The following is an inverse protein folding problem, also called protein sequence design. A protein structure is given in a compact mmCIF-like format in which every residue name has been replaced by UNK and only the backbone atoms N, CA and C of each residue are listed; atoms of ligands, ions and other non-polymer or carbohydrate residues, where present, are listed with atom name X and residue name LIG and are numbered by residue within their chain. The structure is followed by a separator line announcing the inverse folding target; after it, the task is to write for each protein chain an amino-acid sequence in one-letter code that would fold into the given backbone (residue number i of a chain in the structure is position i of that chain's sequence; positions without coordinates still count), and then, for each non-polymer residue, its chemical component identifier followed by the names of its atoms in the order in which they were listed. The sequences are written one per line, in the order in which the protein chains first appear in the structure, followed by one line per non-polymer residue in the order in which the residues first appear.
data_IF_492673754481
#
_entry.id   IF_492673754481
#
_cell.length_a   1.000
_cell.length_b   1.000
_cell.length_c   1.000
_cell.angle_alpha   90.00
_cell.angle_beta   90.00
_cell.angle_gamma   90.00
#
_symmetry.space_group_name_H-M   'P 1'
#
loop_
_entity.id
_entity.type
_entity.pdbx_description
1 polymer ?
#
# COMPACT_ATOMS: atom_id res chain seq x y z
N UNK A 1 51.86 -40.55 -72.23
CA UNK A 1 50.60 -41.43 -71.46
C UNK A 1 50.52 -41.49 -70.52
N UNK A 2 49.40 -40.89 -70.24
CA UNK A 2 48.59 -41.07 -68.68
C UNK A 2 48.07 -39.65 -68.47
N UNK A 3 46.39 -39.92 -68.67
CA UNK A 3 45.12 -38.90 -67.84
C UNK A 3 45.56 -38.79 -66.75
N UNK A 4 45.23 -37.16 -66.53
CA UNK A 4 44.96 -36.81 -65.68
C UNK A 4 43.15 -35.99 -65.61
N UNK A 5 42.56 -37.10 -65.45
CA UNK A 5 40.62 -36.15 -64.91
C UNK A 5 41.07 -35.45 -64.08
N UNK A 6 39.71 -34.21 -64.23
CA UNK A 6 39.77 -32.70 -63.25
C UNK A 6 38.26 -33.46 -62.68
N UNK A 7 38.49 -33.19 -61.18
CA UNK A 7 37.07 -33.64 -60.69
C UNK A 7 36.77 -31.79 -60.30
N UNK A 8 35.80 -31.90 -60.40
CA UNK A 8 35.35 -30.62 -60.04
C UNK A 8 34.51 -30.63 -59.57
N UNK A 9 34.52 -30.07 -58.31
CA UNK A 9 33.82 -30.17 -56.53
C UNK A 9 33.06 -28.84 -56.62
N UNK A 10 31.83 -29.07 -56.62
CA UNK A 10 30.88 -27.54 -56.62
C UNK A 10 30.59 -27.83 -54.93
N UNK A 11 31.24 -27.01 -54.57
CA UNK A 11 30.67 -26.08 -53.29
C UNK A 11 29.15 -25.12 -53.29
N UNK A 12 28.12 -25.73 -52.90
CA UNK A 12 26.76 -25.32 -52.60
C UNK A 12 26.81 -24.69 -51.17
N UNK A 13 27.22 -23.53 -51.35
CA UNK A 13 27.48 -22.60 -49.86
C UNK A 13 25.23 -22.38 -49.91
N UNK A 14 25.66 -22.83 -48.74
CA UNK A 14 23.90 -23.46 -47.88
C UNK A 14 23.93 -22.07 -47.07
N UNK A 15 23.44 -20.56 -47.90
CA UNK A 15 23.59 -19.54 -46.22
C UNK A 15 22.88 -19.53 -45.40
N UNK A 16 22.85 -20.22 -43.85
CA UNK A 16 22.16 -19.67 -42.79
C UNK A 16 21.86 -18.63 -42.91
N UNK A 17 20.96 -18.40 -43.44
CA UNK A 17 19.89 -16.95 -42.54
C UNK A 17 20.03 -17.20 -41.00
N UNK A 18 20.60 -16.66 -40.10
CA UNK A 18 20.60 -16.34 -38.88
C UNK A 18 19.46 -15.18 -39.12
N UNK A 19 18.59 -15.75 -38.68
CA UNK A 19 17.57 -14.87 -38.06
C UNK A 19 18.11 -14.74 -36.39
N UNK A 20 18.61 -13.26 -36.53
CA UNK A 20 19.04 -11.98 -35.18
C UNK A 20 17.99 -11.83 -35.00
N UNK A 21 16.84 -12.64 -33.77
CA UNK A 21 15.94 -12.21 -32.81
C UNK A 21 16.70 -11.11 -32.23
N UNK A 22 16.21 -9.68 -32.77
CA UNK A 22 16.36 -8.76 -31.73
C UNK A 22 15.98 -8.67 -30.72
N UNK A 23 16.89 -8.93 -29.58
CA UNK A 23 16.87 -9.50 -28.08
C UNK A 23 16.24 -7.70 -28.00
N UNK A 24 14.82 -7.53 -27.97
CA UNK A 24 14.15 -6.21 -27.41
C UNK A 24 14.69 -5.83 -26.00
N UNK A 25 15.30 -4.85 -25.99
CA UNK A 25 16.10 -4.44 -24.31
C UNK A 25 15.28 -4.71 -23.30
N UNK A 26 15.08 -5.94 -22.78
CA UNK A 26 14.74 -6.57 -21.52
C UNK A 26 13.93 -4.74 -20.63
N UNK A 27 12.79 -4.92 -20.53
CA UNK A 27 11.98 -3.42 -19.77
C UNK A 27 12.59 -3.01 -18.69
N UNK A 28 13.00 -2.33 -18.21
CA UNK A 28 13.78 -1.88 -16.40
C UNK A 28 12.27 -1.27 -15.71
N UNK A 29 11.62 -1.97 -14.44
CA UNK A 29 10.63 -1.18 -13.90
C UNK A 29 11.26 -1.10 -12.29
N UNK A 30 11.24 -0.28 -11.79
CA UNK A 30 11.49 0.14 -10.33
C UNK A 30 10.27 0.41 -9.67
N UNK A 31 10.03 -0.73 -9.25
CA UNK A 31 9.06 -0.18 -8.31
C UNK A 31 8.98 0.30 -6.60
N UNK A 32 8.43 1.29 -6.50
CA UNK A 32 8.03 1.75 -4.84
C UNK A 32 7.19 0.53 -4.01
N UNK A 33 7.80 0.07 -3.19
CA UNK A 33 6.85 -1.19 -2.10
C UNK A 33 6.54 -0.53 -0.71
N UNK A 34 5.65 -0.12 -0.24
CA UNK A 34 5.39 0.40 0.98
C UNK A 34 5.73 -0.67 2.08
N UNK A 35 5.74 -0.39 3.43
CA UNK A 35 5.89 -1.24 4.64
C UNK A 35 4.97 -1.79 5.21
N UNK A 36 3.75 -2.10 4.42
CA UNK A 36 2.61 -3.24 4.75
C UNK A 36 1.93 -3.58 4.11
N UNK A 37 1.05 -4.56 4.63
CA UNK A 37 1.06 -6.12 3.93
C UNK A 37 0.16 -5.69 2.68
N UNK A 38 -0.67 -5.07 2.54
CA UNK A 38 -1.43 -4.53 1.16
C UNK A 38 -0.52 -4.03 0.12
N UNK A 39 0.15 -3.10 0.16
CA UNK A 39 0.89 -3.02 -1.04
C UNK A 39 2.17 -3.69 -1.06
N UNK A 40 2.35 -4.59 0.09
CA UNK A 40 3.42 -5.56 -0.36
C UNK A 40 2.64 -6.41 -1.47
N UNK A 41 1.52 -6.87 -1.44
CA UNK A 41 0.59 -8.04 -2.33
C UNK A 41 0.36 -7.23 -3.42
N UNK A 42 0.38 -5.76 -4.04
CA UNK A 42 0.18 -4.87 -4.74
C UNK A 42 1.31 -5.21 -5.74
N UNK A 43 2.24 -5.16 -5.17
CA UNK A 43 3.89 -4.90 -5.61
C UNK A 43 4.31 -6.09 -5.77
N UNK A 44 3.72 -6.78 -5.51
CA UNK A 44 4.53 -8.79 -5.54
C UNK A 44 3.43 -9.36 -6.71
N UNK A 45 2.02 -8.69 -6.75
CA UNK A 45 1.21 -9.55 -7.89
C UNK A 45 1.84 -8.66 -9.28
N UNK A 46 1.92 -7.33 -9.28
CA UNK A 46 2.57 -6.60 -10.40
C UNK A 46 3.59 -6.89 -11.08
N UNK A 47 4.62 -7.12 -10.13
CA UNK A 47 5.40 -7.50 -10.20
C UNK A 47 6.48 -8.67 -10.57
N UNK A 48 5.29 -9.42 -10.34
CA UNK A 48 5.18 -11.17 -10.96
C UNK A 48 4.34 -11.14 -12.34
N UNK A 49 3.69 -9.87 -12.99
CA UNK A 49 3.01 -10.29 -14.46
C UNK A 49 3.98 -9.34 -15.13
N UNK A 50 4.79 -8.06 -14.40
CA UNK A 50 5.97 -7.85 -15.14
C UNK A 50 7.14 -8.56 -15.73
N UNK A 51 7.24 -9.34 -14.82
CA UNK A 51 8.85 -10.38 -14.87
C UNK A 51 8.18 -11.52 -15.86
N UNK A 52 7.13 -11.81 -15.63
CA UNK A 52 6.69 -13.31 -16.27
C UNK A 52 6.49 -12.92 -17.29
N UNK A 53 5.20 -11.86 -17.74
CA UNK A 53 4.18 -11.70 -18.66
C UNK A 53 4.85 -11.12 -19.61
N UNK A 54 5.66 -9.97 -19.21
CA UNK A 54 6.03 -8.91 -20.21
C UNK A 54 7.80 -9.08 -20.22
N UNK A 55 8.28 -10.15 -19.26
CA UNK A 55 10.01 -10.06 -19.53
C UNK A 55 10.99 -9.18 -18.93
N UNK A 56 10.14 -8.34 -18.19
CA UNK A 56 10.76 -7.13 -17.80
C UNK A 56 11.88 -7.78 -16.08
N UNK A 57 12.90 -6.72 -15.94
CA UNK A 57 13.92 -6.75 -15.00
C UNK A 57 13.23 -5.83 -14.16
N UNK A 58 12.85 -6.63 -13.15
CA UNK A 58 11.94 -5.54 -11.88
C UNK A 58 12.82 -5.17 -10.79
N UNK A 59 13.04 -4.32 -10.32
CA UNK A 59 14.04 -3.86 -9.00
C UNK A 59 12.11 -3.31 -8.06
N UNK A 60 12.55 -3.84 -6.38
CA UNK A 60 11.87 -3.02 -5.84
C UNK A 60 12.30 -2.31 -4.43
N UNK A 61 12.08 -1.31 -4.18
CA UNK A 61 12.19 -0.41 -2.92
C UNK A 61 11.30 -0.43 -1.75
N UNK A 62 11.84 -0.83 -0.72
CA UNK A 62 11.16 -0.96 0.36
C UNK A 62 10.90 0.21 1.17
N UNK A 63 9.66 0.91 1.77
CA UNK A 63 9.81 1.86 2.89
C UNK A 63 8.77 2.15 3.19
N UNK A 64 8.80 3.34 4.02
CA UNK A 64 7.27 4.14 4.86
C UNK A 64 7.31 5.02 3.84
N UNK A 65 5.82 5.90 3.82
CA UNK A 65 5.49 6.73 2.46
C UNK A 65 6.30 7.57 1.89
N UNK A 66 6.81 8.39 3.46
CA UNK A 66 7.66 9.62 3.27
C UNK A 66 8.95 9.54 1.95
N UNK A 67 9.46 8.46 2.35
CA UNK A 67 10.86 8.26 0.97
C UNK A 67 10.44 7.85 0.10
N UNK A 68 9.65 6.77 -0.31
CA UNK A 68 9.03 6.21 -1.25
C UNK A 68 8.09 7.13 -1.92
N UNK A 69 7.01 8.08 -1.68
CA UNK A 69 7.23 9.25 -2.24
C UNK A 69 7.81 10.31 -2.68
N UNK A 70 8.68 10.16 -2.01
CA UNK A 70 9.85 11.33 -2.79
C UNK A 70 10.88 10.97 -3.70
N UNK A 71 10.91 9.73 -3.57
CA UNK A 71 11.77 8.97 -4.45
C UNK A 71 11.30 8.73 -6.01
N UNK A 72 9.56 8.69 -6.02
CA UNK A 72 8.77 8.68 -6.98
C UNK A 72 8.52 9.86 -7.81
N UNK A 73 9.15 11.38 -6.76
CA UNK A 73 8.67 12.42 -6.99
C UNK A 73 10.00 13.07 -7.60
N UNK A 74 11.33 12.37 -7.26
CA UNK A 74 12.51 12.27 -7.51
C UNK A 74 13.10 11.82 -8.76
N UNK A 75 11.88 11.21 -9.36
CA UNK A 75 12.09 10.07 -10.63
C UNK A 75 12.96 8.71 -10.21
N UNK A 76 12.98 8.38 -9.23
CA UNK A 76 13.86 7.61 -9.02
C UNK A 76 13.66 6.24 -8.60
N UNK A 77 11.92 6.07 -8.81
CA UNK A 77 11.20 5.12 -8.97
C UNK A 77 10.16 5.42 -9.87
N UNK A 78 9.99 4.76 -10.66
CA UNK A 78 9.20 4.57 -12.11
C UNK A 78 7.50 4.32 -11.23
N UNK A 79 7.45 3.25 -10.38
CA UNK A 79 5.44 2.91 -10.17
C UNK A 79 5.46 2.94 -8.64
N UNK A 80 4.31 3.26 -8.04
CA UNK A 80 3.77 2.80 -6.95
C UNK A 80 2.12 2.08 -7.07
N UNK A 81 1.96 0.75 -6.41
CA UNK A 81 1.16 0.31 -7.11
C UNK A 81 -0.47 0.54 -5.72
N UNK A 82 0.02 1.19 -5.00
CA UNK A 82 -0.93 1.91 -3.54
C UNK A 82 -0.67 3.16 -3.22
N UNK A 83 -2.10 4.27 -3.22
CA UNK A 83 -1.54 5.20 -2.44
C UNK A 83 -2.84 5.88 -1.85
N UNK A 84 -2.39 6.01 -0.70
CA UNK A 84 -3.78 6.44 0.22
C UNK A 84 -3.72 8.07 0.07
N UNK A 85 -4.26 8.50 -1.24
CA UNK A 85 -4.42 9.61 -1.63
C UNK A 85 -4.89 10.52 -0.81
N UNK A 86 -5.86 10.30 -0.51
CA UNK A 86 -6.78 11.41 0.56
C UNK A 86 -6.00 11.96 1.48
N UNK A 87 -5.23 10.86 2.15
CA UNK A 87 -3.79 11.41 3.10
C UNK A 87 -2.55 12.89 2.40
N UNK A 88 -2.85 12.57 1.54
CA UNK A 88 -1.69 12.96 0.72
C UNK A 88 -1.99 14.31 -0.45
N UNK A 89 -3.06 15.04 -0.47
CA UNK A 89 -4.11 15.37 -1.29
C UNK A 89 -2.78 16.80 -2.10
N UNK A 90 -2.40 17.33 -0.87
CA UNK A 90 -1.60 18.74 -1.55
C UNK A 90 -0.06 18.19 -2.46
N UNK A 91 0.50 17.18 -1.73
CA UNK A 91 1.47 16.73 -1.89
C UNK A 91 1.85 16.21 -3.25
N UNK A 92 0.47 15.54 -3.38
CA UNK A 92 -0.15 14.72 -4.92
C UNK A 92 -0.24 15.74 -6.32
N UNK A 93 -1.52 16.62 -5.38
CA UNK A 93 -1.50 17.54 -6.44
C UNK A 93 -0.43 18.80 -7.08
N UNK A 94 0.38 18.92 -6.00
CA UNK A 94 1.68 20.21 -6.34
C UNK A 94 2.62 19.14 -7.37
N UNK A 95 2.74 18.02 -7.00
CA UNK A 95 3.61 17.14 -7.97
C UNK A 95 3.05 16.65 -9.32
N UNK A 96 1.35 16.68 -9.46
CA UNK A 96 0.53 16.50 -10.41
C UNK A 96 1.17 17.69 -11.21
N UNK A 97 0.69 18.96 -10.85
CA UNK A 97 0.77 20.29 -10.85
C UNK A 97 2.51 20.64 -11.85
N UNK A 98 3.77 20.10 -10.94
CA UNK A 98 4.85 20.01 -11.67
C UNK A 98 5.03 18.95 -12.75
N UNK A 99 4.42 18.23 -13.09
CA UNK A 99 4.29 17.29 -14.01
C UNK A 99 5.63 16.05 -13.59
N UNK A 100 5.80 15.93 -12.05
CA UNK A 100 6.58 14.56 -11.68
C UNK A 100 6.20 13.66 -11.83
N UNK A 101 4.76 13.34 -11.58
CA UNK A 101 4.09 12.28 -11.63
C UNK A 101 2.91 11.92 -12.70
N UNK A 102 1.79 10.96 -12.49
CA UNK A 102 0.56 10.77 -13.16
C UNK A 102 0.16 9.95 -12.66
N UNK A 103 -1.27 10.29 -12.35
CA UNK A 103 -2.20 9.14 -11.65
C UNK A 103 -2.69 7.98 -12.59
N UNK A 104 -2.69 6.64 -12.16
CA UNK A 104 -3.47 5.53 -12.70
C UNK A 104 -4.23 5.10 -12.43
N UNK A 105 -5.32 5.54 -12.03
CA UNK A 105 -6.41 5.09 -11.36
C UNK A 105 -6.62 4.17 -10.04
N UNK A 106 -7.37 3.82 -9.62
CA UNK A 106 -8.19 3.20 -8.94
C UNK A 106 -7.26 1.79 -8.70
N UNK A 107 -6.59 1.62 -7.81
CA UNK A 107 -6.48 0.44 -7.50
C UNK A 107 -7.66 -0.52 -6.85
N UNK A 108 -7.49 0.21 -5.15
CA UNK A 108 -8.45 -0.88 -4.74
C UNK A 108 -9.69 0.39 -3.90
N UNK A 109 -10.78 -0.27 -4.10
CA UNK A 109 -12.15 0.81 -3.99
C UNK A 109 -12.12 0.28 -2.16
N UNK A 110 -12.83 1.58 -1.55
CA UNK A 110 -13.80 1.62 -0.27
C UNK A 110 -12.86 0.55 0.35
N UNK A 111 -11.88 1.41 0.50
CA UNK A 111 -10.72 1.40 1.82
C UNK A 111 -10.82 2.23 2.89
N UNK A 112 -10.80 1.53 4.47
CA UNK A 112 -11.43 3.19 5.37
C UNK A 112 -10.25 3.11 6.84
N UNK A 113 -10.45 3.66 7.27
CA UNK A 113 -8.86 4.03 8.53
C UNK A 113 -10.31 4.56 9.35
N UNK A 114 -9.30 4.45 10.74
CA UNK A 114 -9.94 4.97 11.86
C UNK A 114 -9.82 4.70 13.42
N UNK A 115 -9.96 5.17 14.03
CA UNK A 115 -10.28 4.60 15.87
C UNK A 115 -11.22 3.39 16.31
N UNK A 116 -10.33 2.20 16.18
CA UNK A 116 -11.04 1.36 16.63
C UNK A 116 -11.01 0.55 18.23
N UNK A 117 -11.83 0.09 18.67
CA UNK A 117 -11.78 -1.10 19.91
C UNK A 117 -12.52 -1.98 20.06
N UNK A 118 -11.68 -2.82 20.38
CA UNK A 118 -12.87 -4.50 20.78
C UNK A 118 -13.82 -4.42 21.08
N UNK A 119 -14.57 -4.87 20.38
CA UNK A 119 -16.19 -5.25 20.27
C UNK A 119 -16.90 -5.54 21.81
N UNK A 120 -16.63 -7.00 22.52
CA UNK A 120 -16.56 -6.86 23.55
C UNK A 120 -16.37 -6.13 24.61
N UNK A 121 -15.10 -4.86 24.99
CA UNK A 121 -15.54 -3.51 25.73
C UNK A 121 -16.41 -2.35 25.14
N UNK A 122 -16.30 -2.37 23.96
CA UNK A 122 -17.59 -1.51 23.06
C UNK A 122 -18.84 -1.90 23.76
N UNK A 123 -18.77 -2.73 23.52
CA UNK A 123 -20.48 -3.31 23.85
C UNK A 123 -20.83 -3.63 25.44
N UNK A 124 -19.76 -3.73 26.21
CA UNK A 124 -19.79 -3.69 27.69
C UNK A 124 -19.99 -2.30 28.39
N UNK A 125 -19.31 -1.08 27.65
CA UNK A 125 -19.08 0.07 28.45
C UNK A 125 -20.14 1.14 27.07
N UNK A 126 -20.57 1.01 26.53
CA UNK A 126 -21.42 1.68 25.61
C UNK A 126 -20.57 2.09 24.58
N UNK A 127 -19.49 2.03 24.42
CA UNK A 127 -18.10 2.84 23.28
C UNK A 127 -18.97 2.80 22.23
N UNK A 128 -19.05 3.87 21.55
CA UNK A 128 -19.94 4.15 20.08
C UNK A 128 -19.22 5.57 19.99
N UNK A 129 -18.45 6.11 20.31
CA UNK A 129 -18.42 7.65 19.48
C UNK A 129 -17.01 7.74 20.31
N UNK A 130 -15.79 8.90 19.04
CA UNK A 130 -14.59 9.54 19.95
C UNK A 130 -14.93 9.89 21.66
N UNK A 131 -15.78 11.19 21.84
CA UNK A 131 -16.14 11.19 22.67
C UNK A 131 -16.38 10.29 24.25
N UNK A 132 -17.12 9.30 23.92
CA UNK A 132 -17.07 8.37 24.86
C UNK A 132 -16.08 7.87 25.77
N UNK A 133 -14.44 7.89 24.80
CA UNK A 133 -13.51 7.83 25.44
C UNK A 133 -12.75 9.07 25.98
N UNK A 134 -13.21 9.84 26.50
CA UNK A 134 -12.85 11.24 27.28
C UNK A 134 -13.12 11.17 28.66
N UNK A 135 -12.92 9.55 29.38
CA UNK A 135 -13.86 9.18 30.67
C UNK A 135 -12.32 8.37 31.52
N UNK A 136 -11.74 9.23 32.47
CA UNK A 136 -10.50 8.46 33.01
C UNK A 136 -10.92 7.18 33.53
N UNK A 137 -12.10 6.81 33.74
CA UNK A 137 -12.48 5.21 34.20
C UNK A 137 -12.14 3.93 32.95
N UNK A 138 -12.63 4.88 31.53
CA UNK A 138 -12.67 4.27 30.41
C UNK A 138 -11.23 3.79 30.25
N UNK A 139 -10.53 5.21 30.19
CA UNK A 139 -8.89 5.16 29.99
C UNK A 139 -7.93 4.17 31.09
N UNK A 140 -8.44 3.91 32.01
CA UNK A 140 -7.73 2.72 32.74
C UNK A 140 -7.90 1.50 32.29
N UNK A 141 -8.92 1.10 31.39
CA UNK A 141 -9.38 -0.26 31.01
C UNK A 141 -7.90 -0.73 30.04
N UNK A 142 -7.35 0.65 29.58
CA UNK A 142 -6.25 0.45 28.54
C UNK A 142 -5.12 0.83 29.13
N UNK A 143 -4.33 0.87 30.22
CA UNK A 143 -3.78 1.27 30.86
C UNK A 143 -2.90 1.04 30.24
N UNK A 144 -1.44 2.54 30.08
CA UNK A 144 -0.33 2.56 29.88
C UNK A 144 1.11 2.31 30.86
N UNK A 145 1.17 1.56 30.63
CA UNK A 145 2.58 1.03 31.41
C UNK A 145 3.40 1.67 31.56
N UNK A 146 3.75 2.51 30.71
CA UNK A 146 5.13 3.40 30.47
C UNK A 146 4.38 4.64 30.79
N UNK A 147 2.88 5.53 31.12
CA UNK A 147 2.62 6.14 31.38
C UNK A 147 1.64 6.08 32.13
N UNK A 148 1.92 6.02 33.95
CA UNK A 148 0.84 5.76 34.71
C UNK A 148 -0.46 6.95 34.80
N UNK A 149 -1.37 6.45 34.72
CA UNK A 149 -2.66 7.49 34.84
C UNK A 149 -3.10 7.78 33.36
N UNK A 150 -2.30 7.17 32.47
CA UNK A 150 -3.05 7.59 31.11
C UNK A 150 -3.42 5.85 30.36
N UNK A 151 -4.43 6.15 29.72
CA UNK A 151 -4.43 4.90 28.70
C UNK A 151 -3.75 5.01 27.71
N UNK A 152 -3.46 3.82 26.29
CA UNK A 152 -2.43 3.75 25.65
C UNK A 152 -3.39 3.92 24.20
N UNK A 153 -3.47 4.51 23.46
CA UNK A 153 -3.84 4.63 22.05
C UNK A 153 -2.77 4.02 21.03
N UNK A 154 -3.11 2.76 20.45
CA UNK A 154 -2.14 1.95 19.36
C UNK A 154 -1.88 2.80 18.13
N UNK A 155 -1.30 3.88 18.02
CA UNK A 155 -1.95 4.57 16.68
C UNK A 155 -1.04 4.19 14.86
N UNK A 156 -0.93 4.88 14.92
CA UNK A 156 -0.06 4.81 13.32
C UNK A 156 1.15 4.87 13.57
N UNK A 157 1.97 4.26 12.69
CA UNK A 157 3.31 4.70 12.74
C UNK A 157 4.29 6.03 12.21
N UNK A 158 4.95 6.25 13.03
CA UNK A 158 6.23 6.95 12.39
C UNK A 158 6.60 7.03 10.65
N UNK A 159 6.49 7.77 10.12
CA UNK A 159 6.87 7.63 8.48
C UNK A 159 5.71 7.51 7.91
N UNK A 160 4.13 6.95 8.27
CA UNK A 160 3.19 6.89 7.22
C UNK A 160 1.97 8.11 7.80
N UNK A 161 1.47 8.57 6.72
CA UNK A 161 0.62 10.07 6.41
C UNK A 161 -0.20 9.75 7.72
N UNK A 162 -0.83 8.99 8.14
CA UNK A 162 -1.59 8.73 9.28
C UNK A 162 -1.32 9.00 10.37
N UNK A 163 -0.15 9.24 11.13
CA UNK A 163 0.62 9.37 11.80
C UNK A 163 0.81 10.81 12.44
N UNK A 164 1.47 12.00 11.95
CA UNK A 164 0.52 13.18 11.92
C UNK A 164 -0.61 13.57 12.16
N UNK A 165 -1.54 12.74 11.06
CA UNK A 165 -2.79 12.97 11.18
C UNK A 165 -3.49 12.36 12.60
N UNK A 166 -3.19 11.70 13.17
CA UNK A 166 -3.75 11.11 14.02
C UNK A 166 -3.42 12.00 15.41
N UNK A 167 -1.68 12.57 15.08
CA UNK A 167 -1.80 13.42 16.29
C UNK A 167 -2.78 14.74 16.55
N UNK A 168 -2.87 15.09 15.60
CA UNK A 168 -3.75 16.13 14.92
C UNK A 168 -4.98 15.90 16.01
N UNK A 169 -5.54 14.78 15.13
CA UNK A 169 -7.17 13.65 15.50
C UNK A 169 -7.18 14.13 17.07
N UNK A 170 -5.95 13.48 17.80
CA UNK A 170 -6.02 12.74 19.25
C UNK A 170 -6.07 13.87 19.80
N UNK A 171 -5.50 15.43 19.72
CA UNK A 171 -5.17 16.50 20.81
C UNK A 171 -6.60 17.14 20.23
N UNK A 172 -7.44 17.10 19.09
CA UNK A 172 -8.62 18.20 18.58
C UNK A 172 -9.25 17.59 19.34
N UNK A 173 -9.47 16.05 19.62
CA UNK A 173 -10.60 15.10 20.38
C UNK A 173 -10.35 15.43 21.35
N UNK A 174 -9.33 16.14 22.21
CA UNK A 174 -9.04 16.10 23.63
C UNK A 174 -8.88 14.83 24.51
N UNK A 175 -8.04 13.67 23.29
CA UNK A 175 -7.86 12.25 24.07
C UNK A 175 -6.36 12.69 24.46
N UNK A 176 -5.92 13.75 24.32
CA UNK A 176 -4.52 13.67 25.00
C UNK A 176 -4.60 13.63 26.49
N UNK A 177 -5.60 14.30 26.82
CA UNK A 177 -5.71 14.26 28.34
C UNK A 177 -5.78 12.87 28.99
N UNK A 178 -6.24 12.15 28.53
CA UNK A 178 -6.79 10.25 28.85
C UNK A 178 -5.75 9.42 28.43
N UNK A 179 -5.01 9.52 27.09
CA UNK A 179 -4.80 8.16 26.62
C UNK A 179 -3.18 9.15 25.69
N UNK A 180 -2.00 8.56 26.21
CA UNK A 180 -0.80 8.16 25.19
C UNK A 180 -1.45 8.15 23.69
N UNK A 181 -0.57 8.91 22.51
CA UNK A 181 -0.52 8.16 20.94
C UNK A 181 0.79 7.44 21.20
N UNK A 182 0.38 5.73 20.98
CA UNK A 182 1.47 5.38 21.17
C UNK A 182 1.88 5.03 19.52
N UNK A 183 3.28 4.91 19.25
CA UNK A 183 3.88 4.65 17.92
C UNK A 183 3.80 3.03 18.28
N UNK A 184 3.81 2.17 17.68
CA UNK A 184 3.99 0.83 18.03
C UNK A 184 5.36 0.41 16.85
N UNK A 185 5.72 1.33 16.00
CA UNK A 185 7.30 1.35 14.76
C UNK A 185 7.12 0.10 13.67
N UNK A 186 6.49 -0.20 13.82
CA UNK A 186 5.61 -1.07 11.92
C UNK A 186 4.50 -1.95 12.63
N UNK A 187 4.18 -1.94 10.91
CA UNK A 187 2.84 -2.34 10.67
C UNK A 187 2.40 -3.48 11.64
N UNK A 188 3.13 -4.60 11.69
CA UNK A 188 3.54 -5.92 11.96
C UNK A 188 3.86 -5.84 13.50
N UNK A 189 4.19 -4.71 14.27
CA UNK A 189 4.14 -4.43 15.38
C UNK A 189 2.73 -3.83 16.22
N UNK A 190 1.93 -2.94 15.18
CA UNK A 190 1.06 -2.83 15.52
C UNK A 190 -0.37 -4.01 15.28
N UNK A 191 -0.47 -4.74 14.55
CA UNK A 191 -0.96 -6.05 14.24
C UNK A 191 -0.76 -7.05 15.13
N UNK A 192 0.53 -7.17 15.87
CA UNK A 192 0.63 -8.23 16.86
C UNK A 192 0.34 -7.26 18.32
N UNK A 193 0.23 -6.28 18.69
CA UNK A 193 -0.12 -5.30 19.73
C UNK A 193 -1.83 -5.64 19.65
N UNK A 194 -2.35 -5.55 18.47
CA UNK A 194 -3.86 -6.14 18.62
C UNK A 194 -4.12 -7.21 18.58
N UNK A 195 -3.61 -8.31 18.34
CA UNK A 195 -3.84 -9.28 18.25
C UNK A 195 -3.22 -10.03 18.98
N UNK A 196 -2.64 -9.44 20.05
CA UNK A 196 -2.04 -10.53 21.57
C UNK A 196 -3.05 -9.65 22.14
N UNK A 197 -3.43 -8.81 22.17
CA UNK A 197 -4.61 -7.87 23.42
C UNK A 197 -5.61 -8.94 23.12
N UNK A 198 -6.37 -9.01 21.58
CA UNK A 198 -7.55 -10.32 21.79
C UNK A 198 -6.91 -11.62 22.21
N UNK A 199 -6.08 -12.16 22.13
CA UNK A 199 -6.06 -13.77 22.32
C UNK A 199 -5.65 -13.54 23.89
N UNK A 200 -5.63 -12.67 24.50
CA UNK A 200 -4.82 -12.53 26.31
C UNK A 200 -6.48 -11.47 26.71
N UNK A 201 -7.72 -11.90 26.18
CA UNK A 201 -8.82 -10.97 26.25
C UNK A 201 -8.54 -9.23 26.92
N UNK A 202 -7.82 -8.65 26.48
CA UNK A 202 -7.91 -7.33 27.20
C UNK A 202 -8.18 -6.53 26.16
N UNK A 203 -8.62 -5.36 26.90
CA UNK A 203 -8.95 -4.24 26.28
C UNK A 203 -7.82 -3.55 24.83
N UNK A 204 -8.81 -3.61 23.44
CA UNK A 204 -8.05 -2.63 22.72
C UNK A 204 -8.34 -1.37 22.15
N UNK A 205 -7.93 -0.13 22.31
CA UNK A 205 -7.94 1.02 21.72
C UNK A 205 -6.79 1.11 20.67
N UNK A 206 -7.15 1.27 19.57
CA UNK A 206 -6.10 1.21 18.25
C UNK A 206 -6.67 2.54 17.39
N UNK A 207 -5.52 2.89 16.45
CA UNK A 207 -5.84 3.15 15.08
C UNK A 207 -5.72 2.18 14.07
N UNK A 208 -6.37 1.88 13.12
CA UNK A 208 -6.49 0.31 12.30
C UNK A 208 -7.15 1.44 10.63
N UNK A 209 -7.11 0.07 9.97
CA UNK A 209 -7.53 0.07 8.52
C UNK A 209 -7.75 -1.12 7.69
N UNK A 210 -8.40 -0.82 6.83
CA UNK A 210 -8.56 -1.81 5.69
C UNK A 210 -8.13 -1.74 4.15
N UNK A 211 -7.50 -2.36 3.57
CA UNK A 211 -7.64 -3.74 3.32
C UNK A 211 -6.65 -3.93 4.21
N UNK A 212 -6.90 -5.39 5.09
CA UNK A 212 -5.56 -5.90 6.09
C UNK A 212 -6.14 -7.25 6.48
N UNK A 213 -5.27 -8.82 6.82
CA UNK A 213 -5.92 -9.63 7.17
C UNK A 213 -5.94 -9.82 8.40
N UNK A 214 -5.63 -8.99 9.29
CA UNK A 214 -6.09 -9.03 10.97
C UNK A 214 -7.49 -8.36 11.15
N UNK A 215 -7.98 -7.48 9.88
CA UNK A 215 -9.32 -7.13 10.48
C UNK A 215 -10.51 -8.37 9.73
N UNK A 216 -10.56 -9.44 9.59
CA UNK A 216 -10.97 -11.16 9.12
C UNK A 216 -10.92 -11.69 10.36
N UNK A 217 -9.75 -11.28 11.73
CA UNK A 217 -9.84 -12.13 12.67
C UNK A 217 -10.42 -11.70 14.04
N UNK A 218 -10.25 -10.29 13.93
CA UNK A 218 -10.22 -9.65 15.00
C UNK A 218 -11.65 -8.99 15.04
N UNK A 219 -13.16 -8.81 16.42
CA UNK A 219 -13.59 -8.31 16.19
C UNK A 219 -13.56 -6.91 16.63
N UNK A 220 -13.32 -5.61 15.65
CA UNK A 220 -13.20 -4.57 15.96
C UNK A 220 -14.02 -3.44 15.57
N UNK A 221 -14.78 -2.33 16.54
CA UNK A 221 -15.54 -1.86 15.93
C UNK A 221 -15.11 0.15 16.19
N UNK A 222 -15.26 0.36 14.25
CA UNK A 222 -14.93 1.34 14.45
C UNK A 222 -15.45 2.61 15.33
N UNK A 223 -14.97 3.73 15.85
CA UNK A 223 -15.65 4.72 17.18
C UNK A 223 -16.26 5.50 15.55
N UNK A 224 -17.25 6.07 15.93
CA UNK A 224 -18.06 7.61 15.08
C UNK A 224 -17.11 8.60 15.44
N UNK A 225 -16.70 9.21 14.62
CA UNK A 225 -15.99 10.83 14.93
C UNK A 225 -17.05 11.91 14.48
N UNK A 226 -16.80 12.87 14.46
CA UNK A 226 -17.41 14.48 13.83
C UNK A 226 -17.29 13.75 12.58
N UNK A 227 -18.45 14.41 11.76
CA UNK A 227 -18.50 13.41 10.57
C UNK A 227 -17.66 14.41 9.29
N UNK A 228 -17.23 13.56 8.52
CA UNK A 228 -16.26 14.39 6.98
C UNK A 228 -17.10 15.39 6.55
N UNK A 229 -15.90 16.30 6.47
CA UNK A 229 -16.07 17.71 6.18
C UNK A 229 -14.85 18.05 5.38
N UNK A 230 -15.30 18.74 4.03
CA UNK A 230 -14.09 18.98 3.15
C UNK A 230 -13.30 20.42 3.49
N UNK A 231 -14.06 21.13 4.13
CA UNK A 231 -13.29 22.29 4.62
C UNK A 231 -12.55 21.84 6.03
N UNK A 232 -13.12 21.37 6.71
CA UNK A 232 -12.08 21.17 7.81
C UNK A 232 -11.46 20.16 7.56
N UNK A 233 -11.51 18.89 6.78
CA UNK A 233 -10.26 18.18 6.09
C UNK A 233 -9.17 18.92 5.67
N UNK A 234 -8.78 19.92 4.63
CA UNK A 234 -8.45 20.98 3.81
C UNK A 234 -7.70 21.97 5.20
N UNK A 235 -8.41 22.53 6.39
CA UNK A 235 -7.84 22.89 7.39
C UNK A 235 -6.75 21.64 8.52
N UNK A 236 -7.21 21.08 8.60
CA UNK A 236 -6.37 19.88 9.26
C UNK A 236 -5.41 19.85 9.13
N UNK A 237 -5.21 19.19 7.43
CA UNK A 237 -4.49 18.84 6.59
C UNK A 237 -3.26 19.87 6.82
N UNK A 238 -3.30 21.45 6.33
CA UNK A 238 -2.18 22.32 6.84
C UNK A 238 -1.28 22.28 7.66
N UNK A 239 -2.37 21.82 8.94
CA UNK A 239 -1.54 21.68 9.97
C UNK A 239 -1.10 20.38 10.32
N UNK A 240 -1.09 19.42 9.63
CA UNK A 240 -0.58 18.41 9.66
C UNK A 240 0.95 18.49 9.02
N UNK A 241 0.84 19.29 7.71
CA UNK A 241 1.78 19.64 6.67
C UNK A 241 2.63 20.20 7.68
N UNK A 242 2.36 21.90 8.23
CA UNK A 242 3.14 22.66 8.98
C UNK A 242 3.84 22.06 10.01
N UNK A 243 3.52 20.62 11.02
CA UNK A 243 3.93 19.56 12.04
C UNK A 243 4.91 18.84 11.20
N UNK A 244 4.52 17.94 9.91
CA UNK A 244 5.75 17.48 9.17
C UNK A 244 6.96 18.46 8.98
N UNK A 245 6.86 19.24 8.53
CA UNK A 245 7.44 20.42 8.05
C UNK A 245 8.59 21.01 9.62
N UNK A 246 7.90 21.33 10.34
CA UNK A 246 8.86 22.46 11.64
C UNK A 246 8.53 21.46 12.84
N UNK A 247 8.01 20.37 12.87
CA UNK A 247 7.99 19.80 14.24
C UNK A 247 6.32 19.71 15.00
N UNK A 248 6.19 18.83 16.13
CA UNK A 248 4.72 19.11 16.67
C UNK A 248 4.67 21.03 17.44
N UNK A 249 5.43 21.45 17.71
CA UNK A 249 5.76 22.38 18.95
C UNK A 249 4.99 23.66 17.77
N UNK A 250 4.63 23.48 16.26
CA UNK A 250 4.09 24.52 15.53
C UNK A 250 2.65 24.13 15.55
N UNK A 251 2.11 23.07 16.75
CA UNK A 251 0.37 22.93 16.53
C UNK A 251 -0.18 24.24 16.49
N UNK A 252 -1.21 24.45 15.48
CA UNK A 252 -2.10 25.69 15.75
C UNK A 252 -3.82 24.42 16.05
N UNK A 253 -4.61 25.56 16.60
CA UNK A 253 -5.42 25.07 16.71
C UNK A 253 -6.56 24.73 15.41
N UNK A 254 -7.41 23.23 15.54
CA UNK A 254 -7.86 23.67 14.09
C UNK A 254 -9.32 22.90 14.34
N UNK A 255 -10.14 22.26 13.73
CA UNK A 255 -10.93 21.10 13.41
C UNK A 255 -10.35 19.57 13.15
N UNK A 256 -11.54 18.80 13.23
CA UNK A 256 -10.68 17.80 13.24
C UNK A 256 -11.91 16.79 12.53
N UNK A 257 -12.10 15.83 11.55
CA UNK A 257 -12.84 14.77 11.59
C UNK A 257 -12.81 13.67 11.24
N UNK A 258 -14.01 12.61 10.87
CA UNK A 258 -13.28 11.42 10.16
C UNK A 258 -12.51 11.33 9.01
N UNK A 259 -11.86 10.33 9.00
CA UNK A 259 -11.34 9.69 7.42
C UNK A 259 -12.82 9.15 6.35
N UNK A 260 -12.37 10.12 5.37
CA UNK A 260 -13.22 10.15 4.16
C UNK A 260 -13.01 8.52 3.99
N UNK A 261 -13.93 7.63 3.20
CA UNK A 261 -14.22 6.35 2.63
C UNK A 261 -13.34 6.25 1.31
N UNK A 262 -12.39 5.84 1.62
CA UNK A 262 -11.31 6.60 -0.25
C UNK A 262 -11.13 4.63 -0.79
N UNK A 263 -10.64 5.55 -2.39
CA UNK A 263 -9.97 4.53 -2.62
C UNK A 263 -9.06 4.82 -3.06
N UNK A 264 -7.81 3.26 -2.64
CA UNK A 264 -6.41 3.76 -3.22
C UNK A 264 -6.44 3.55 -4.44
N UNK A 265 -5.23 4.46 -4.56
CA UNK A 265 -4.53 4.67 -6.37
C UNK A 265 -3.26 4.47 -6.79
N UNK A 266 -2.96 4.62 -7.70
CA UNK A 266 -1.21 4.18 -8.47
C UNK A 266 -1.07 5.37 -9.10
N UNK A 267 0.42 5.43 -9.02
CA UNK A 267 0.83 6.56 -9.85
C UNK A 267 2.19 6.09 -10.58
N UNK A 268 2.66 6.84 -11.29
CA UNK A 268 3.64 6.62 -12.15
C UNK A 268 5.01 7.88 -12.32
N UNK A 269 5.95 7.96 -12.19
CA UNK A 269 7.00 9.08 -12.47
C UNK A 269 6.78 9.50 -14.03
N UNK A 270 6.80 10.78 -14.33
CA UNK A 270 6.65 11.36 -15.45
C UNK A 270 7.54 10.79 -16.41
N UNK A 271 8.58 10.34 -16.01
CA UNK A 271 10.02 10.25 -16.31
C UNK A 271 10.26 8.74 -17.06
N UNK A 272 9.27 7.95 -16.52
CA UNK A 272 8.99 6.42 -16.78
C UNK A 272 7.84 6.29 -17.41
N UNK A 273 6.82 7.46 -17.68
CA UNK A 273 5.50 7.76 -18.15
C UNK A 273 5.93 7.96 -19.66
N UNK A 274 7.26 8.57 -19.86
CA UNK A 274 7.45 9.04 -21.54
C UNK A 274 7.65 8.22 -21.89
N UNK A 275 8.52 7.12 -21.43
CA UNK A 275 8.86 6.36 -22.85
C UNK A 275 8.45 5.40 -23.74
N UNK A 276 8.04 5.76 -24.67
CA UNK A 276 7.12 4.83 -25.54
C UNK A 276 6.99 3.79 -25.56
N UNK A 277 8.65 2.77 -24.90
CA UNK A 277 7.89 1.27 -24.95
C UNK A 277 7.82 0.73 -23.68
N UNK A 278 7.18 1.92 -22.71
CA UNK A 278 6.44 1.20 -21.77
C UNK A 278 5.24 1.62 -21.30
N UNK A 279 4.60 1.74 -22.48
CA UNK A 279 3.36 2.13 -22.98
C UNK A 279 2.32 1.22 -22.69
N UNK A 280 2.96 -0.57 -22.85
CA UNK A 280 2.36 -1.71 -22.23
C UNK A 280 2.14 -1.87 -21.01
N UNK A 281 3.11 -1.23 -20.49
CA UNK A 281 2.94 -1.45 -18.43
C UNK A 281 2.43 -0.63 -17.96
N UNK A 282 2.42 0.56 -18.83
CA UNK A 282 1.00 1.71 -17.98
C UNK A 282 -0.25 1.15 -18.44
N UNK A 283 -0.51 0.71 -19.33
CA UNK A 283 -1.58 0.20 -19.78
C UNK A 283 -2.57 -1.24 -19.17
N UNK A 284 -1.20 -1.95 -18.49
CA UNK A 284 -1.54 -2.87 -17.49
C UNK A 284 -1.68 -2.38 -16.20
N UNK A 285 -0.79 -1.80 -15.69
CA UNK A 285 -1.12 -0.80 -14.45
C UNK A 285 -1.95 0.13 -14.47
N UNK A 286 -2.83 0.84 -15.54
CA UNK A 286 -3.99 1.20 -15.28
C UNK A 286 -5.01 0.25 -15.06
N UNK A 287 -5.12 -0.53 -15.95
CA UNK A 287 -6.11 -1.46 -15.59
C UNK A 287 -6.13 -2.59 -14.61
N UNK A 288 -4.86 -2.53 -13.67
CA UNK A 288 -4.68 -3.42 -12.56
C UNK A 288 -5.62 -2.75 -11.25
N UNK A 289 -6.82 -3.65 -11.11
CA UNK A 289 -7.39 -3.15 -9.95
C UNK A 289 -7.77 -4.50 -9.15
N UNK A 290 -7.94 -4.50 -7.91
CA UNK A 290 -8.01 -5.35 -6.94
C UNK A 290 -9.37 -5.18 -6.26
N UNK A 291 -10.82 -5.71 -5.99
CA UNK A 291 -11.75 -5.35 -5.06
C UNK A 291 -11.26 -6.14 -3.57
N UNK A 292 -11.74 -4.81 -2.54
CA UNK A 292 -11.31 -5.08 -1.17
C UNK A 292 -11.68 -6.25 -0.47
N UNK A 293 -12.30 -6.90 -0.72
CA UNK A 293 -12.48 -8.78 -0.34
C UNK A 293 -11.14 -9.87 -1.04
N UNK A 294 -11.12 -9.02 -2.59
CA UNK A 294 -9.94 -10.24 -2.82
C UNK A 294 -8.83 -9.95 -2.42
N UNK A 295 -7.93 -8.78 -2.11
CA UNK A 295 -6.97 -8.02 -1.22
C UNK A 295 -7.43 -8.88 0.24
N UNK A 296 -8.45 -8.69 1.01
CA UNK A 296 -8.24 -9.28 2.09
C UNK A 296 -8.36 -10.59 2.36
N UNK A 297 -8.77 -11.56 1.08
CA UNK A 297 -8.35 -13.00 0.91
C UNK A 297 -6.72 -13.07 0.53
N UNK A 298 -6.31 -12.17 -0.27
CA UNK A 298 -4.28 -12.90 0.28
C UNK A 298 -3.78 -12.19 0.96
N UNK A 299 -4.54 -11.07 2.17
CA UNK A 299 -3.80 -11.17 3.13
C UNK A 299 -4.30 -12.10 4.36
N UNK A 300 -5.54 -12.59 4.29
CA UNK A 300 -5.36 -13.83 4.89
C UNK A 300 -4.47 -15.16 4.55
N UNK A 301 -4.33 -15.56 3.28
CA UNK A 301 -3.60 -16.40 2.99
C UNK A 301 -2.37 -16.04 3.46
N UNK A 302 -1.38 -15.06 3.08
CA UNK A 302 -0.42 -14.19 3.57
C UNK A 302 0.11 -14.70 4.44
N UNK A 303 -1.13 -14.56 5.56
CA UNK A 303 -0.46 -14.37 7.23
C UNK A 303 -0.87 -15.76 7.80
N UNK A 304 -2.05 -16.65 7.11
CA UNK A 304 -2.14 -17.99 7.35
C UNK A 304 -1.33 -19.43 6.62
N UNK A 305 -1.51 -19.25 5.72
CA UNK A 305 -1.23 -20.17 4.93
C UNK A 305 0.05 -20.58 4.12
N UNK A 306 0.77 -19.41 3.43
CA UNK A 306 2.00 -18.78 2.79
C UNK A 306 3.20 -18.63 4.07
N UNK A 307 3.03 -18.56 5.19
CA UNK A 307 4.00 -18.41 6.31
C UNK A 307 5.01 -17.32 6.06
N UNK A 308 4.11 -16.13 5.48
CA UNK A 308 4.67 -14.81 5.29
C UNK A 308 5.61 -14.72 3.88
N UNK A 309 4.90 -15.54 3.16
CA UNK A 309 5.75 -15.42 1.56
C UNK A 309 5.27 -14.49 0.77
N UNK A 310 4.96 -13.34 0.73
CA UNK A 310 4.14 -12.05 -0.35
C UNK A 310 4.31 -12.90 -2.12
N UNK A 311 5.81 -13.42 -2.12
CA UNK A 311 5.78 -13.74 -3.77
C UNK A 311 4.71 -15.47 -3.83
N UNK A 312 4.98 -16.12 -3.42
CA UNK A 312 3.90 -17.68 -3.10
C UNK A 312 2.27 -16.55 -2.82
N UNK A 313 2.36 -15.77 -2.06
CA UNK A 313 0.80 -15.22 -2.08
C UNK A 313 0.25 -14.75 -3.32
N UNK A 314 1.16 -14.13 -4.41
CA UNK A 314 1.19 -13.37 -5.61
C UNK A 314 0.80 -14.68 -6.49
N UNK A 315 1.82 -15.83 -6.36
CA UNK A 315 1.05 -16.87 -6.97
C UNK A 315 -0.36 -17.12 -6.72
N UNK A 316 -0.48 -17.73 -5.99
CA UNK A 316 -2.07 -17.99 -5.24
C UNK A 316 -2.99 -16.94 -5.48
N UNK A 317 -2.83 -15.94 -5.54
CA UNK A 317 -3.66 -15.37 -5.96
C UNK A 317 -4.03 -15.21 -7.50
N UNK A 318 -2.63 -15.26 -8.22
CA UNK A 318 -2.90 -15.13 -9.91
C UNK A 318 -3.70 -16.83 -10.08
N UNK A 319 -3.08 -17.50 -9.27
CA UNK A 319 -3.99 -18.98 -10.01
C UNK A 319 -5.08 -19.52 -9.76
N UNK A 320 -5.29 -18.52 -8.56
CA UNK A 320 -7.16 -18.70 -7.97
C UNK A 320 -8.14 -17.85 -8.39
N UNK A 321 -7.53 -16.66 -9.27
CA UNK A 321 -8.49 -15.52 -9.59
C UNK A 321 -8.31 -15.51 -11.21
N UNK A 322 -9.41 -15.15 -11.91
CA UNK A 322 -9.48 -14.99 -13.25
C UNK A 322 -9.09 -13.39 -13.44
N UNK A 323 -9.02 -12.60 -12.26
CA UNK A 323 -9.73 -10.72 -12.70
C UNK A 323 -8.29 -10.43 -13.35
N UNK A 324 -7.24 -10.66 -13.16
CA UNK A 324 -5.69 -10.48 -13.79
C UNK A 324 -5.87 -10.57 -15.19
N UNK A 325 -6.51 -11.26 -15.91
CA UNK A 325 -6.94 -12.20 -16.99
C UNK A 325 -6.76 -10.62 -18.04
N UNK A 326 -7.69 -9.59 -17.75
CA UNK A 326 -8.49 -8.25 -18.00
C UNK A 326 -7.75 -7.58 -18.05
N UNK A 327 -6.30 -7.36 -17.10
CA UNK A 327 -5.29 -6.19 -17.44
C UNK A 327 -3.98 -6.49 -18.61
N UNK A 328 -4.14 -7.29 -18.96
CA UNK A 328 -2.82 -7.61 -20.02
C UNK A 328 -3.07 -8.70 -21.03
N UNK A 329 -2.53 -8.05 -22.18
CA UNK A 329 -2.99 -9.25 -23.42
C UNK A 329 -2.60 -10.58 -23.43
N UNK A 330 -3.97 -11.07 -24.40
CA UNK A 330 -3.82 -12.77 -23.90
C UNK A 330 -2.30 -13.27 -23.95
N UNK A 331 -1.69 -13.02 -24.98
CA UNK A 331 -0.25 -13.45 -25.06
C UNK A 331 0.58 -13.17 -23.62
N UNK A 332 0.42 -12.16 -22.95
CA UNK A 332 1.23 -11.87 -21.81
C UNK A 332 0.13 -12.86 -20.38
N UNK A 333 -0.91 -12.92 -20.55
CA UNK A 333 -1.42 -13.63 -19.74
C UNK A 333 -1.17 -15.05 -20.18
N UNK A 334 -0.58 -15.67 -21.12
CA UNK A 334 -0.50 -17.00 -21.09
C UNK A 334 0.82 -17.16 -20.82
N UNK A 335 1.89 -16.26 -20.81
CA UNK A 335 3.26 -16.50 -20.04
C UNK A 335 2.89 -16.21 -19.00
N UNK A 336 2.30 -15.70 -18.48
CA UNK A 336 1.99 -15.77 -16.84
C UNK A 336 1.63 -17.53 -16.05
N UNK A 337 0.37 -17.76 -16.49
CA UNK A 337 -0.29 -19.36 -16.55
C UNK A 337 1.03 -19.90 -16.48
N UNK A 338 1.90 -20.09 -17.97
CA UNK A 338 2.99 -20.70 -17.62
C UNK A 338 3.80 -20.95 -16.94
N UNK A 339 4.08 -19.80 -16.39
CA UNK A 339 5.09 -19.85 -14.97
C UNK A 339 4.60 -19.87 -13.92
N UNK A 340 3.43 -19.97 -13.46
CA UNK A 340 2.18 -20.69 -12.28
C UNK A 340 2.75 -21.84 -11.92
#
# INVERSE_FOLDING_TARGET
MKFLRNLILSFVFAGAMSLTTSANAACKVHLGDFDWDSANIHTAIAGYILEKGYGCEVESTKGSTTPIMAALFDQQIDIVTEVWRDNLVQLIEDNLAKGTIIELGVNTPSSTQGFYVDKPTAAKYGLKHVDDMKNADIAKLFADPEAPGKGRMTSCISGWTCYTINLVKHKVYGLDEFYTNFDPGSGGALDAAIAGAFKKGKPVFSYYWTPTGLMGKVDLVKLEEPKYDQACWDEMTKVVEDIKANGPDVYKDTCACEYVNMSLTKAASTKFASVASNKPILDFIRAYSIPTPDVNKSLAFYMDESGGDMEETAKHFLANTGIWKKWVPADVAAKVVASL
#
